data_IF_799194952097
#
_entry.id   IF_799194952097
#
_cell.length_a   1.000
_cell.length_b   1.000
_cell.length_c   1.000
_cell.angle_alpha   90.00
_cell.angle_beta   90.00
_cell.angle_gamma   90.00
#
_symmetry.space_group_name_H-M   'P 1'
#
loop_
_entity.id
_entity.type
_entity.pdbx_description
1 polymer ?
#
# COMPACT_ATOMS: atom_id res chain seq x y z
N UNK A 1 4.53 -6.60 4.61
CA UNK A 1 5.04 -7.58 5.69
C UNK A 1 4.21 -7.26 7.12
N UNK A 2 5.27 -6.40 7.88
CA UNK A 2 4.74 -5.79 9.32
C UNK A 2 3.15 -5.66 9.09
N UNK A 3 2.77 -5.10 8.53
CA UNK A 3 1.27 -4.44 8.72
C UNK A 3 0.32 -5.89 8.89
N UNK A 4 0.69 -6.93 7.95
CA UNK A 4 0.08 -8.55 8.04
C UNK A 4 0.40 -9.05 9.76
N UNK A 5 1.88 -8.93 9.74
CA UNK A 5 2.43 -8.97 11.20
C UNK A 5 1.29 -8.62 12.65
N UNK A 6 1.28 -7.32 12.10
CA UNK A 6 0.77 -6.45 13.16
C UNK A 6 -1.20 -7.27 13.32
N UNK A 7 -1.95 -7.37 12.36
CA UNK A 7 -3.02 -7.82 11.88
C UNK A 7 -3.42 -8.83 12.79
N UNK A 8 -2.21 -10.38 12.35
CA UNK A 8 -2.52 -11.45 12.51
C UNK A 8 -1.22 -12.66 13.24
N UNK A 9 -0.27 -12.39 13.74
CA UNK A 9 0.82 -12.27 14.19
C UNK A 9 1.56 -13.73 13.51
N UNK A 10 2.28 -14.03 14.34
CA UNK A 10 3.26 -15.18 13.18
C UNK A 10 2.20 -16.55 12.61
N UNK A 11 1.36 -16.81 13.75
CA UNK A 11 0.53 -17.76 12.99
C UNK A 11 -0.17 -17.35 12.05
N UNK A 12 -0.82 -16.68 12.17
CA UNK A 12 -1.90 -16.16 11.35
C UNK A 12 -0.96 -15.56 9.34
N UNK A 13 0.30 -15.08 9.79
CA UNK A 13 0.64 -15.17 8.53
C UNK A 13 1.79 -16.15 7.86
N UNK A 14 1.84 -17.44 8.98
CA UNK A 14 1.79 -18.92 8.24
C UNK A 14 1.21 -18.98 7.83
N UNK A 15 -0.15 -19.22 8.50
CA UNK A 15 -0.89 -19.78 7.48
C UNK A 15 -1.38 -19.14 6.04
N UNK A 16 -1.31 -17.81 5.97
CA UNK A 16 -1.93 -16.69 5.05
C UNK A 16 -0.73 -17.23 3.79
N UNK A 17 0.47 -17.86 4.41
CA UNK A 17 1.61 -17.93 3.28
C UNK A 17 1.84 -19.57 2.98
N UNK A 18 0.74 -20.41 3.43
CA UNK A 18 0.96 -21.82 3.41
C UNK A 18 -0.46 -21.44 2.27
N UNK A 19 -1.64 -20.89 2.35
CA UNK A 19 -2.30 -20.67 0.83
C UNK A 19 -1.82 -20.01 -0.12
N UNK A 20 -0.96 -19.18 0.18
CA UNK A 20 -0.38 -17.95 -1.24
C UNK A 20 0.70 -18.60 -2.21
N UNK A 21 0.53 -18.06 -3.42
CA UNK A 21 0.95 -18.02 -4.36
C UNK A 21 2.04 -16.54 -3.92
N UNK A 22 3.87 -16.95 -3.66
CA UNK A 22 4.92 -15.57 -3.53
C UNK A 22 5.29 -15.62 -4.92
N UNK A 23 5.04 -14.37 -5.55
CA UNK A 23 5.44 -13.77 -6.80
C UNK A 23 6.75 -13.09 -6.40
N UNK A 24 7.13 -12.63 -7.29
CA UNK A 24 8.69 -11.88 -7.23
C UNK A 24 8.58 -10.30 -7.41
N UNK A 25 7.21 -9.99 -7.86
CA UNK A 25 6.51 -8.41 -7.85
C UNK A 25 5.25 -8.28 -7.84
N UNK A 26 5.00 -7.12 -6.47
CA UNK A 26 3.80 -6.57 -6.65
C UNK A 26 2.68 -6.18 -7.82
N UNK A 27 3.71 -6.38 -9.03
CA UNK A 27 3.12 -5.50 -10.07
C UNK A 27 2.73 -7.23 -10.53
N UNK A 28 3.29 -8.20 -10.54
CA UNK A 28 2.51 -9.62 -10.98
C UNK A 28 1.23 -9.97 -10.60
N UNK A 29 1.01 -9.23 -9.06
CA UNK A 29 -0.36 -9.81 -7.96
C UNK A 29 -1.65 -9.15 -9.00
N UNK A 30 -1.45 -7.72 -8.62
CA UNK A 30 -2.67 -6.99 -9.60
C UNK A 30 -2.75 -7.16 -10.91
N UNK A 31 -1.62 -7.56 -12.27
CA UNK A 31 -1.50 -8.30 -13.55
C UNK A 31 -2.38 -9.41 -13.77
N UNK A 32 -1.73 -10.42 -12.60
CA UNK A 32 -2.19 -11.61 -12.63
C UNK A 32 -3.63 -11.93 -12.25
N UNK A 33 -4.21 -11.09 -11.22
CA UNK A 33 -5.62 -11.19 -10.98
C UNK A 33 -6.27 -10.70 -12.13
N UNK A 34 -6.43 -9.52 -12.84
CA UNK A 34 -6.78 -8.87 -14.00
C UNK A 34 -6.80 -9.78 -14.78
N UNK A 35 -6.06 -10.20 -15.50
CA UNK A 35 -5.54 -11.54 -16.62
C UNK A 35 -6.25 -12.71 -16.12
N UNK A 36 -6.56 -13.04 -15.05
CA UNK A 36 -7.61 -14.31 -14.60
C UNK A 36 -6.70 -15.51 -14.28
N UNK A 37 -5.40 -15.02 -14.14
CA UNK A 37 -4.32 -16.49 -13.34
C UNK A 37 -4.39 -16.90 -12.74
N UNK A 38 -4.80 -15.79 -11.16
CA UNK A 38 -4.93 -16.05 -9.92
C UNK A 38 -6.24 -14.87 -9.30
N UNK A 39 -7.32 -15.39 -8.77
CA UNK A 39 -8.34 -14.96 -8.00
C UNK A 39 -8.67 -13.89 -7.26
N UNK A 40 -7.43 -14.34 -6.50
CA UNK A 40 -7.04 -12.92 -5.65
C UNK A 40 -5.85 -12.57 -5.32
N UNK A 41 -5.72 -11.21 -5.06
CA UNK A 41 -4.04 -10.84 -4.81
C UNK A 41 -3.89 -9.79 -3.98
N UNK A 42 -3.23 -10.03 -2.89
CA UNK A 42 -2.77 -8.94 -1.45
C UNK A 42 -2.22 -7.71 -2.13
N UNK A 43 -2.58 -6.75 -2.25
CA UNK A 43 -1.97 -5.47 -3.18
C UNK A 43 -2.33 -4.37 -3.30
N UNK A 44 -1.83 -3.50 -3.65
CA UNK A 44 -2.04 -1.98 -3.07
C UNK A 44 -3.44 -1.67 -3.51
N UNK A 45 -4.33 -0.72 -3.03
CA UNK A 45 -5.42 -0.27 -3.82
C UNK A 45 -5.54 0.76 -5.24
N UNK A 46 -4.83 1.44 -5.18
CA UNK A 46 -4.41 2.35 -6.47
C UNK A 46 -3.59 1.63 -7.59
N UNK A 47 -3.44 -0.23 -7.14
CA UNK A 47 -2.88 -0.31 -8.55
C UNK A 47 -3.70 -1.17 -8.97
N UNK A 48 -4.85 -1.96 -8.15
CA UNK A 48 -6.19 -2.78 -8.86
C UNK A 48 -7.10 -1.73 -8.70
N UNK A 49 -7.07 -0.74 -8.49
CA UNK A 49 -8.24 0.42 -8.70
C UNK A 49 -8.21 0.92 -9.71
N UNK A 50 -6.92 0.72 -10.71
CA UNK A 50 -6.50 1.68 -12.41
C UNK A 50 -7.87 0.53 -13.37
N UNK A 51 -7.36 -0.75 -12.69
CA UNK A 51 -7.99 -1.69 -13.86
C UNK A 51 -10.00 -1.70 -13.64
N UNK A 52 -10.36 -1.30 -12.90
CA UNK A 52 -11.78 -0.44 -12.32
C UNK A 52 -11.98 0.58 -13.25
N UNK A 53 -11.13 1.40 -12.93
CA UNK A 53 -11.53 2.90 -13.54
C UNK A 53 -10.88 2.85 -15.06
N UNK A 54 -10.40 1.30 -15.32
CA UNK A 54 -10.07 1.45 -17.19
C UNK A 54 -11.26 0.56 -17.55
N UNK A 55 -12.69 0.41 -17.11
CA UNK A 55 -13.44 -0.36 -17.22
C UNK A 55 -13.49 -1.87 -17.03
N UNK A 56 -12.33 -2.26 -16.59
CA UNK A 56 -12.82 -4.07 -16.27
C UNK A 56 -13.77 -4.12 -15.36
N UNK A 57 -14.48 -5.22 -15.52
CA UNK A 57 -16.04 -5.64 -15.09
C UNK A 57 -15.72 -7.13 -13.96
N UNK A 58 -14.04 -7.21 -14.33
CA UNK A 58 -14.11 -8.77 -13.62
C UNK A 58 -12.99 -8.66 -12.39
N UNK A 59 -12.69 -7.20 -12.02
CA UNK A 59 -11.35 -6.98 -11.25
C UNK A 59 -12.33 -5.72 -10.05
N UNK A 60 -12.11 -6.57 -9.19
CA UNK A 60 -12.91 -5.62 -8.03
C UNK A 60 -12.27 -5.48 -6.78
N UNK A 61 -11.90 -4.56 -5.62
CA UNK A 61 -11.46 -4.54 -4.74
C UNK A 61 -12.17 -4.67 -3.24
N UNK A 62 -12.00 -5.88 -2.92
CA UNK A 62 -12.41 -5.93 -1.03
C UNK A 62 -11.54 -5.68 -0.56
N UNK A 63 -12.08 -4.46 0.80
CA UNK A 63 -11.24 -4.68 2.37
C UNK A 63 -11.49 -5.31 3.05
N UNK A 64 -10.47 -5.94 3.64
CA UNK A 64 -10.57 -7.09 4.40
C UNK A 64 -11.09 -6.67 6.02
N UNK A 65 -12.27 -7.52 6.20
CA UNK A 65 -13.16 -6.57 7.39
C UNK A 65 -12.23 -7.16 8.45
N UNK A 66 -11.22 -8.13 9.07
CA UNK A 66 -10.05 -7.41 9.97
C UNK A 66 -9.04 -6.19 9.67
N UNK A 67 -9.33 -5.58 8.70
CA UNK A 67 -8.58 -4.15 7.94
C UNK A 67 -7.50 -4.31 7.23
N UNK A 68 -7.73 -3.03 6.46
CA UNK A 68 -6.34 -2.78 5.79
C UNK A 68 -5.30 -1.99 6.59
N UNK A 69 -4.12 -1.79 5.77
CA UNK A 69 -2.92 -1.28 5.58
C UNK A 69 -3.27 0.01 5.17
N UNK A 70 -3.07 1.32 5.57
CA UNK A 70 -2.48 2.49 5.15
C UNK A 70 -0.86 2.81 5.98
N UNK A 71 0.10 2.80 4.88
CA UNK A 71 1.09 2.81 5.13
C UNK A 71 1.81 4.01 4.94
N UNK A 72 2.22 5.53 5.47
CA UNK A 72 2.32 6.66 4.81
C UNK A 72 4.05 6.42 3.82
N UNK A 73 3.46 7.34 2.62
CA UNK A 73 4.33 7.46 1.89
C UNK A 73 5.25 8.63 2.17
N UNK A 74 6.45 8.98 2.19
CA UNK A 74 7.13 10.13 2.22
C UNK A 74 8.13 10.69 1.55
N UNK A 75 8.14 11.86 1.41
CA UNK A 75 9.43 12.75 0.66
C UNK A 75 10.31 12.98 1.59
N UNK A 76 11.43 13.74 1.21
CA UNK A 76 12.59 14.18 2.24
C UNK A 76 13.27 15.07 1.31
N UNK A 77 14.22 16.15 1.86
CA UNK A 77 15.11 16.73 1.02
C UNK A 77 15.87 16.62 2.33
N UNK A 78 17.50 16.29 0.96
CA UNK A 78 18.72 15.66 1.36
C UNK A 78 19.58 16.63 2.09
N UNK A 79 19.74 16.20 2.92
CA UNK A 79 20.69 17.21 4.02
C UNK A 79 22.19 17.20 2.54
N UNK A 80 22.51 18.86 3.08
CA UNK A 80 23.57 18.97 2.08
C UNK A 80 23.55 18.91 0.49
N UNK A 81 22.35 19.01 0.53
CA UNK A 81 21.71 19.14 -1.33
C UNK A 81 22.45 20.22 -2.33
N UNK A 82 22.84 20.03 -3.60
CA UNK A 82 23.80 21.75 -4.21
C UNK A 82 22.68 22.21 -4.52
N UNK A 83 21.31 22.25 -4.03
CA UNK A 83 20.36 23.41 -4.24
C UNK A 83 19.46 23.08 -3.27
N UNK A 84 19.58 23.37 -2.05
CA UNK A 84 18.63 23.56 -0.55
C UNK A 84 17.35 24.25 -0.78
N UNK A 85 17.08 25.45 -1.43
CA UNK A 85 16.46 26.10 -1.43
C UNK A 85 15.52 26.01 -2.82
N UNK A 86 15.84 25.47 -3.95
CA UNK A 86 15.16 24.66 -4.75
C UNK A 86 14.23 23.47 -3.96
N UNK A 87 15.28 22.47 -3.39
CA UNK A 87 14.80 21.38 -3.29
C UNK A 87 13.63 21.59 -1.91
N UNK A 88 13.58 22.58 -1.32
CA UNK A 88 12.37 22.52 -0.61
C UNK A 88 11.07 23.48 -1.05
N UNK A 89 11.36 24.26 -2.19
CA UNK A 89 10.40 24.61 -2.89
C UNK A 89 9.56 23.89 -3.69
N UNK A 90 10.36 22.56 -4.38
CA UNK A 90 10.07 21.52 -5.08
C UNK A 90 9.25 20.71 -4.00
N UNK A 91 9.77 20.33 -2.47
CA UNK A 91 8.98 19.50 -1.82
C UNK A 91 7.79 20.18 -1.16
N UNK A 92 7.45 21.61 -1.06
CA UNK A 92 6.40 22.03 -0.68
C UNK A 92 5.25 22.51 -2.23
N UNK A 93 6.15 22.59 -3.02
CA UNK A 93 5.12 22.07 -4.30
C UNK A 93 4.63 20.67 -4.26
N UNK A 94 5.33 19.87 -4.13
CA UNK A 94 4.91 18.13 -3.85
C UNK A 94 3.60 18.06 -3.09
N UNK A 95 3.44 18.44 -1.98
CA UNK A 95 2.86 18.78 -1.00
C UNK A 95 1.52 18.97 -1.33
N UNK A 96 1.46 20.50 -1.62
CA UNK A 96 0.71 21.17 -2.31
C UNK A 96 -1.01 20.27 -2.31
N UNK A 97 -2.19 21.23 -2.17
CA UNK A 97 -3.25 20.61 -2.49
C UNK A 97 -3.59 20.42 -3.74
N UNK A 98 -2.98 21.19 -5.01
CA UNK A 98 -3.62 21.17 -6.26
C UNK A 98 -3.05 19.92 -6.65
N UNK A 99 -1.67 19.45 -6.26
CA UNK A 99 -0.50 18.44 -6.81
C UNK A 99 -1.31 17.21 -5.98
N UNK A 100 -1.78 17.16 -4.63
CA UNK A 100 -2.30 16.07 -4.44
C UNK A 100 -3.80 15.75 -4.80
N UNK A 101 -4.24 16.33 -5.09
CA UNK A 101 -5.39 15.97 -5.60
C UNK A 101 -5.40 15.91 -7.10
N UNK A 102 -4.35 16.29 -7.57
CA UNK A 102 -3.86 16.14 -9.37
C UNK A 102 -3.64 14.19 -9.33
N UNK A 103 -2.83 14.27 -8.05
CA UNK A 103 -2.31 12.46 -7.90
C UNK A 103 -3.82 11.61 -7.73
N UNK A 104 -4.34 12.06 -6.83
CA UNK A 104 -5.04 11.28 -6.09
C UNK A 104 -6.44 10.95 -7.35
N UNK A 105 -6.71 12.26 -8.88
CA UNK A 105 -7.70 12.02 -9.45
C UNK A 105 -7.15 11.32 -10.72
N UNK A 106 -5.72 11.73 -11.17
CA UNK A 106 -5.44 10.61 -12.05
C UNK A 106 -4.49 9.38 -11.75
N UNK A 107 -4.11 9.00 -10.17
CA UNK A 107 -3.16 7.54 -9.90
C UNK A 107 -3.70 7.19 -9.00
N UNK A 108 -5.43 7.83 -8.05
CA UNK A 108 -5.70 6.97 -7.61
C UNK A 108 -5.05 6.81 -6.09
N UNK A 109 -3.84 7.88 -5.66
CA UNK A 109 -3.42 7.41 -4.65
C UNK A 109 -3.72 7.92 -3.99
N UNK A 110 -4.52 7.98 -2.57
CA UNK A 110 -5.02 8.62 -1.54
C UNK A 110 -3.75 9.38 -1.01
N UNK A 111 -4.66 10.84 -0.88
CA UNK A 111 -3.02 12.02 -0.56
C UNK A 111 -3.11 11.57 1.45
N UNK A 112 -2.22 12.42 1.84
CA UNK A 112 -2.28 12.68 3.66
C UNK A 112 -3.13 13.38 3.93
N UNK A 113 -3.69 14.33 3.11
CA UNK A 113 -4.04 15.19 3.37
C UNK A 113 -5.79 14.75 3.99
N UNK A 114 -6.55 15.41 5.04
CA UNK A 114 -7.49 15.27 5.45
C UNK A 114 -9.04 16.10 5.15
N UNK A 115 -8.54 16.77 3.58
CA UNK A 115 -9.20 17.58 3.09
C UNK A 115 -9.40 17.17 2.02
N UNK A 116 -8.81 16.04 1.12
CA UNK A 116 -9.47 15.81 -0.28
C UNK A 116 -10.64 15.51 -0.81
N UNK A 117 -10.76 15.29 -1.96
CA UNK A 117 -11.92 15.15 -2.80
C UNK A 117 -12.10 13.72 -2.67
N UNK A 118 -12.90 12.95 -3.04
CA UNK A 118 -13.85 11.75 -3.28
C UNK A 118 -13.41 11.44 -4.59
N UNK A 119 -12.99 10.35 -4.86
CA UNK A 119 -13.34 9.82 -5.80
C UNK A 119 -14.59 8.61 -6.13
N UNK A 120 -15.16 8.84 -7.35
CA UNK A 120 -16.37 7.77 -7.49
C UNK A 120 -15.73 5.93 -7.84
N UNK A 121 -16.62 5.43 -6.85
CA UNK A 121 -16.01 3.98 -6.94
C UNK A 121 -15.20 3.57 -5.56
N UNK A 122 -14.15 4.60 -4.83
CA UNK A 122 -13.60 4.54 -3.80
C UNK A 122 -14.19 4.64 -2.83
N UNK A 123 -14.45 3.96 -1.53
CA UNK A 123 -14.80 4.70 -0.53
C UNK A 123 -13.69 5.65 0.21
N UNK A 124 -14.42 6.69 0.96
CA UNK A 124 -13.67 7.43 2.36
C UNK A 124 -12.75 6.28 2.89
N UNK A 125 -11.51 7.08 3.41
CA UNK A 125 -10.91 5.62 4.59
C UNK A 125 -11.95 5.98 5.80
N UNK A 126 -12.77 6.65 6.23
CA UNK A 126 -13.48 6.55 7.13
C UNK A 126 -14.11 5.06 7.32
N UNK A 127 -14.54 5.04 6.01
CA UNK A 127 -15.51 3.60 5.89
C UNK A 127 -14.94 2.56 5.61
N UNK A 128 -13.52 2.53 5.38
CA UNK A 128 -12.51 1.42 5.55
C UNK A 128 -12.00 1.04 7.35
N UNK A 129 -12.09 -0.47 7.34
CA UNK A 129 -11.34 -0.06 8.88
C UNK A 129 -9.94 -0.14 8.49
N UNK A 130 -9.11 0.62 9.47
CA UNK A 130 -7.91 0.51 9.05
C UNK A 130 -7.27 -0.17 10.18
N UNK A 131 -6.07 -0.67 9.89
CA UNK A 131 -5.10 -0.83 11.25
C UNK A 131 -4.57 0.48 12.36
N UNK A 132 -5.02 1.05 13.30
CA UNK A 132 -4.88 1.56 14.29
C UNK A 132 -3.37 1.70 14.17
N UNK A 133 -3.18 0.62 14.68
CA UNK A 133 -1.27 0.48 15.32
C UNK A 133 -0.38 0.21 14.24
N UNK A 134 -0.37 1.08 13.08
CA UNK A 134 0.68 1.25 12.47
C UNK A 134 1.38 1.84 12.30
N UNK A 135 2.96 1.10 12.92
CA UNK A 135 3.87 2.60 13.18
C UNK A 135 5.38 2.57 12.41
N UNK A 136 5.30 3.33 11.33
CA UNK A 136 6.90 3.26 10.32
C UNK A 136 7.92 3.04 11.00
N UNK A 137 8.16 3.48 12.24
CA UNK A 137 9.58 3.60 13.30
C UNK A 137 9.53 1.77 13.84
N UNK A 138 8.55 1.69 14.35
CA UNK A 138 8.62 0.28 15.08
C UNK A 138 8.23 -0.45 13.61
N UNK A 139 7.96 -0.74 12.56
CA UNK A 139 8.51 -1.46 11.49
C UNK A 139 9.80 -1.41 11.22
N UNK A 140 10.37 -0.03 10.99
CA UNK A 140 11.63 -0.23 10.90
C UNK A 140 12.74 -0.78 12.08
N UNK A 141 12.40 -0.76 13.27
CA UNK A 141 13.13 -1.35 14.83
C UNK A 141 13.20 -3.26 13.82
N UNK A 142 12.04 -2.79 13.72
CA UNK A 142 11.57 -5.00 13.59
C UNK A 142 11.93 -5.46 12.04
N UNK A 143 12.80 -4.75 10.93
CA UNK A 143 12.56 -5.15 9.90
C UNK A 143 13.59 -6.21 9.45
N UNK A 144 14.73 -6.46 10.38
CA UNK A 144 15.38 -7.61 10.19
C UNK A 144 15.04 -8.75 10.93
N UNK A 145 14.18 -8.63 11.99
CA UNK A 145 13.47 -9.48 12.62
C UNK A 145 12.21 -10.33 11.98
N UNK A 146 11.54 -9.19 11.15
CA UNK A 146 10.76 -9.84 10.15
C UNK A 146 10.97 -10.50 8.52
N UNK A 147 12.02 -9.88 8.46
CA UNK A 147 12.33 -10.63 6.99
C UNK A 147 13.31 -11.76 7.03
N UNK A 148 14.12 -11.81 8.49
CA UNK A 148 14.14 -13.51 8.86
C UNK A 148 13.18 -14.60 8.80
N UNK A 149 12.03 -14.52 9.64
CA UNK A 149 11.09 -15.15 10.16
C UNK A 149 10.30 -15.14 8.87
N UNK A 150 9.93 -14.43 7.81
CA UNK A 150 9.39 -14.45 6.95
C UNK A 150 10.09 -15.39 5.46
N UNK A 151 11.56 -14.84 5.76
CA UNK A 151 12.48 -15.92 4.78
C UNK A 151 12.68 -17.48 5.36
N UNK A 152 12.52 -17.57 6.98
CA UNK A 152 12.12 -19.24 7.38
C UNK A 152 11.25 -19.57 6.57
N UNK A 153 9.84 -18.89 7.02
CA UNK A 153 8.65 -19.46 6.75
C UNK A 153 8.39 -20.04 5.10
N UNK A 154 8.76 -18.96 4.65
CA UNK A 154 8.97 -19.08 2.95
C UNK A 154 10.16 -20.60 2.56
N UNK A 155 11.47 -20.77 2.87
CA UNK A 155 11.77 -21.89 2.88
C UNK A 155 11.50 -22.83 3.32
N UNK A 156 10.65 -22.90 4.55
CA UNK A 156 10.27 -24.32 5.31
C UNK A 156 8.87 -24.68 4.74
N UNK A 157 8.42 -24.46 3.36
CA UNK A 157 7.20 -24.78 2.69
C UNK A 157 7.43 -26.07 2.23
#
# INVERSE_FOLDING_TARGET
MYGIYKLYGWDGLTKLIGNAKILDSSSLIYKGVAGGEYPIGVTMEYAAYRYVAGGSKDVGIVYAADGAIVAPEGAAVILNSPHPQEAKKFFDYLISKPVQEEVFEKFYRRPARTDAKTIAGLPPLKKIRVLKKFDPLEANVLEKDILKKWKEIVLSR
#
